data_IF_708542201633
#
_entry.id   IF_708542201633
#
_cell.length_a   1.000
_cell.length_b   1.000
_cell.length_c   1.000
_cell.angle_alpha   90.00
_cell.angle_beta   90.00
_cell.angle_gamma   90.00
#
_symmetry.space_group_name_H-M   'P 1'
#
loop_
_entity.id
_entity.type
_entity.pdbx_description
1 polymer ?
#
# COMPACT_ATOMS: atom_id res chain seq x y z
N UNK A 1 8.16 29.24 -14.51
CA UNK A 1 6.94 28.42 -13.93
C UNK A 1 6.77 28.41 -11.88
N UNK A 2 6.02 28.64 -11.60
CA UNK A 2 5.98 28.42 -10.14
C UNK A 2 4.93 27.31 -9.75
N UNK A 3 5.99 26.37 -8.96
CA UNK A 3 5.23 25.11 -8.73
C UNK A 3 4.40 25.36 -7.52
N UNK A 4 2.64 25.01 -7.31
CA UNK A 4 1.85 25.20 -6.64
C UNK A 4 1.81 24.20 -5.26
N UNK A 5 2.16 24.05 -4.48
CA UNK A 5 1.94 22.77 -3.25
C UNK A 5 0.70 22.65 -3.19
N UNK A 6 0.09 23.96 -2.78
CA UNK A 6 -1.81 23.31 -2.48
C UNK A 6 -2.77 23.28 -3.67
N UNK A 7 -2.65 23.37 -4.47
CA UNK A 7 -2.89 22.69 -6.00
C UNK A 7 -2.94 21.34 -5.90
N UNK A 8 -1.44 21.04 -5.70
CA UNK A 8 -0.94 19.52 -5.87
C UNK A 8 -1.66 18.58 -4.49
N UNK A 9 -1.80 19.05 -3.76
CA UNK A 9 -2.29 18.42 -2.23
C UNK A 9 -3.74 18.03 -2.41
N UNK A 10 -4.52 19.11 -3.13
CA UNK A 10 -5.90 18.91 -3.04
C UNK A 10 -6.73 17.17 -3.97
N UNK A 11 -6.92 16.49 -2.78
CA UNK A 11 -7.93 16.02 -4.13
C UNK A 11 -8.01 14.08 -4.08
N UNK A 12 -7.06 13.76 -4.04
CA UNK A 12 -7.36 12.47 -3.72
C UNK A 12 -7.96 11.60 -2.18
N UNK A 13 -9.13 11.19 -2.56
CA UNK A 13 -9.50 10.27 -1.42
C UNK A 13 -8.46 8.74 -1.39
N UNK A 14 -7.37 8.80 -0.49
CA UNK A 14 -6.66 8.07 -0.54
C UNK A 14 -6.44 7.23 1.19
N UNK A 15 -7.58 6.16 0.58
CA UNK A 15 -7.80 5.20 1.15
C UNK A 15 -7.06 4.25 2.19
N UNK A 16 -6.61 3.97 3.35
CA UNK A 16 -5.84 3.63 3.73
C UNK A 16 -5.27 2.11 3.59
N UNK A 17 -4.49 0.90 3.59
CA UNK A 17 -4.29 -0.17 3.29
C UNK A 17 -4.33 -0.98 4.42
N UNK A 18 -5.23 -1.75 4.08
CA UNK A 18 -5.56 -2.90 5.22
C UNK A 18 -4.58 -4.12 4.88
N UNK A 19 -4.10 -4.54 6.37
CA UNK A 19 -3.97 -5.46 5.88
C UNK A 19 -3.89 -6.87 7.26
N UNK A 20 -3.40 -8.05 7.13
CA UNK A 20 -4.06 -8.60 8.15
C UNK A 20 -2.56 -9.40 8.55
N UNK A 21 -2.37 -8.88 10.13
CA UNK A 21 -1.45 -9.61 10.60
C UNK A 21 -0.79 -11.03 11.27
N UNK A 22 0.18 -11.77 11.36
CA UNK A 22 0.50 -13.01 11.95
C UNK A 22 -0.51 -13.39 13.12
N UNK A 23 -0.69 -12.94 13.78
CA UNK A 23 -1.89 -12.32 14.78
C UNK A 23 -3.31 -12.87 14.26
N UNK A 24 -3.36 -12.64 13.09
CA UNK A 24 -4.91 -12.76 12.52
C UNK A 24 -5.72 -11.58 12.62
N UNK A 25 -5.16 -10.36 13.57
CA UNK A 25 -5.45 -8.87 13.23
C UNK A 25 -5.62 -8.45 12.03
N UNK A 26 -6.86 -7.59 11.83
CA UNK A 26 -7.01 -6.50 10.79
C UNK A 26 -6.29 -5.07 11.27
N UNK A 27 -5.42 -4.59 10.61
CA UNK A 27 -4.32 -3.25 10.74
C UNK A 27 -4.77 -2.82 9.71
N UNK A 28 -4.48 -1.54 9.73
CA UNK A 28 -4.22 -0.22 8.32
C UNK A 28 -2.88 0.04 8.47
N UNK A 29 -2.39 0.75 7.51
CA UNK A 29 -1.56 1.66 7.29
C UNK A 29 -2.02 3.08 6.68
N UNK A 30 -1.74 4.50 6.77
CA UNK A 30 -2.26 5.17 5.47
C UNK A 30 -1.36 5.42 4.44
N UNK A 31 -2.10 5.98 3.53
CA UNK A 31 -1.63 5.44 2.16
C UNK A 31 -0.12 6.56 2.10
N UNK A 32 0.65 5.79 1.56
CA UNK A 32 1.85 6.32 1.04
C UNK A 32 2.20 7.29 0.78
N UNK A 33 1.36 8.54 0.00
CA UNK A 33 1.40 9.77 -0.46
C UNK A 33 1.39 10.68 0.69
N UNK A 34 0.32 10.27 1.55
CA UNK A 34 -0.60 11.01 2.69
C UNK A 34 0.82 11.02 3.97
N UNK A 35 1.41 10.06 4.44
CA UNK A 35 2.97 9.96 5.18
C UNK A 35 4.00 10.98 4.59
N UNK A 36 4.53 12.06 5.49
CA UNK A 36 5.63 12.85 5.42
C UNK A 36 6.32 12.43 4.29
N UNK A 37 7.12 12.91 3.46
CA UNK A 37 8.46 12.19 2.53
C UNK A 37 9.57 11.79 3.60
N UNK A 38 9.86 12.73 4.41
CA UNK A 38 11.30 12.35 5.55
C UNK A 38 11.09 11.16 5.94
N UNK A 39 9.23 11.12 6.87
CA UNK A 39 9.21 9.49 7.31
C UNK A 39 9.19 8.81 6.63
N UNK A 40 8.45 8.63 5.69
CA UNK A 40 9.03 7.90 4.73
C UNK A 40 10.38 7.28 3.96
N UNK A 41 10.71 8.06 3.83
CA UNK A 41 12.85 8.20 3.69
C UNK A 41 13.26 6.87 4.51
N UNK A 42 12.98 7.95 5.85
CA UNK A 42 13.07 6.81 6.92
C UNK A 42 13.06 5.60 7.49
N UNK A 43 12.20 5.23 6.81
CA UNK A 43 11.57 4.12 6.99
C UNK A 43 12.42 3.49 5.79
N UNK A 44 12.27 3.73 4.98
CA UNK A 44 12.97 2.98 3.63
C UNK A 44 14.61 2.93 3.98
N UNK A 45 14.80 3.53 4.53
CA UNK A 45 16.13 3.52 5.07
C UNK A 45 16.76 2.25 6.50
N UNK A 46 15.46 2.04 6.93
CA UNK A 46 15.87 0.93 8.37
C UNK A 46 15.24 1.43 8.98
N UNK A 47 14.90 2.74 9.34
CA UNK A 47 14.36 3.39 10.75
C UNK A 47 13.28 2.77 10.64
N UNK A 48 13.52 1.97 12.49
CA UNK A 48 12.05 1.88 13.30
C UNK A 48 11.02 2.56 13.85
N UNK A 49 12.23 3.61 14.13
CA UNK A 49 11.43 4.41 14.79
C UNK A 49 10.52 5.46 13.71
N UNK A 50 10.50 5.38 13.02
CA UNK A 50 9.88 6.35 11.91
C UNK A 50 8.21 5.74 11.39
N UNK A 51 8.13 3.81 11.52
CA UNK A 51 7.52 3.01 11.29
C UNK A 51 6.59 3.10 12.52
N UNK A 52 6.44 3.12 13.48
CA UNK A 52 6.21 3.64 14.74
C UNK A 52 5.51 4.91 14.71
N UNK A 53 5.63 5.92 14.07
CA UNK A 53 5.39 7.38 13.62
C UNK A 53 4.18 7.39 12.98
N UNK A 54 4.52 6.59 11.47
CA UNK A 54 4.06 6.29 10.66
C UNK A 54 1.90 5.87 10.72
N UNK A 55 2.45 4.38 11.53
CA UNK A 55 0.89 3.44 11.74
C UNK A 55 0.87 3.56 13.29
N UNK A 56 1.64 3.87 14.31
CA UNK A 56 0.88 3.77 15.46
C UNK A 56 2.22 2.25 15.73
N UNK A 57 1.74 2.45 17.33
CA UNK A 57 2.56 0.99 17.90
C UNK A 57 2.31 -0.49 17.82
N UNK A 58 0.51 -0.38 17.44
CA UNK A 58 0.26 -1.61 17.15
C UNK A 58 0.34 -2.31 15.82
N UNK A 59 0.77 -1.33 15.18
CA UNK A 59 0.45 -1.82 13.94
C UNK A 59 2.43 -1.99 13.33
N UNK A 60 2.63 -1.27 13.90
CA UNK A 60 4.66 -1.38 14.12
C UNK A 60 4.78 -2.96 15.09
N UNK A 61 3.88 -3.44 15.62
CA UNK A 61 4.31 -4.87 16.91
C UNK A 61 3.88 -5.67 15.74
N UNK A 62 3.07 -5.48 15.38
CA UNK A 62 2.36 -6.41 13.89
C UNK A 62 3.32 -6.63 12.38
N UNK A 63 3.84 -5.53 12.29
CA UNK A 63 4.72 -5.81 11.29
C UNK A 63 6.39 -6.08 12.09
N UNK A 64 6.44 -5.81 13.49
CA UNK A 64 8.45 -6.27 13.62
C UNK A 64 7.82 -8.13 14.07
N UNK A 65 6.41 -8.21 14.17
CA UNK A 65 6.38 -10.09 14.55
C UNK A 65 6.54 -10.57 13.27
N UNK A 66 6.44 -9.92 12.15
CA UNK A 66 6.67 -10.41 10.63
C UNK A 66 8.12 -11.09 10.32
N UNK A 67 7.95 -11.88 9.29
CA UNK A 67 9.41 -12.40 8.67
C UNK A 67 10.14 -10.93 8.01
N UNK A 68 11.21 -10.89 7.56
CA UNK A 68 11.88 -10.09 6.70
C UNK A 68 11.46 -10.10 5.58
N UNK A 69 11.46 -11.36 4.53
CA UNK A 69 10.31 -11.70 3.54
C UNK A 69 8.99 -10.73 3.39
N UNK A 70 8.10 -11.36 4.70
CA UNK A 70 6.80 -11.04 4.64
C UNK A 70 6.55 -9.21 5.26
N UNK A 71 7.47 -8.54 5.57
CA UNK A 71 7.47 -7.44 5.55
C UNK A 71 7.94 -6.56 4.40
N UNK A 72 9.14 -6.81 3.98
CA UNK A 72 9.31 -6.52 2.18
C UNK A 72 7.97 -6.73 1.07
N UNK A 73 7.58 -8.12 1.55
CA UNK A 73 6.18 -7.92 0.45
C UNK A 73 4.97 -7.17 0.75
N UNK A 74 4.87 -6.55 1.87
CA UNK A 74 4.18 -5.90 2.60
C UNK A 74 4.15 -4.62 2.18
N UNK A 75 5.15 -4.18 2.35
CA UNK A 75 5.46 -2.66 1.69
C UNK A 75 5.19 -2.51 0.55
N UNK A 76 5.87 -3.58 -0.35
CA UNK A 76 5.73 -3.71 -2.18
C UNK A 76 4.44 -3.53 -2.43
N UNK A 77 2.99 -4.31 -1.46
CA UNK A 77 1.88 -4.56 -1.55
C UNK A 77 1.27 -2.88 -1.22
N UNK A 78 1.96 -2.08 -0.21
CA UNK A 78 1.67 -1.17 0.48
C UNK A 78 1.86 0.23 -0.71
N UNK A 79 3.04 0.16 -1.48
CA UNK A 79 3.85 0.88 -2.71
C UNK A 79 2.74 0.86 -3.79
N UNK A 80 2.36 -0.30 -3.80
CA UNK A 80 1.36 -1.00 -5.07
C UNK A 80 -0.22 -0.13 -5.12
N UNK A 81 -0.40 -0.69 -3.99
CA UNK A 81 -1.84 0.13 -3.26
C UNK A 81 -1.88 1.48 -3.62
N UNK A 82 -0.67 2.02 -3.20
CA UNK A 82 -0.51 3.71 -2.77
C UNK A 82 -0.06 4.12 -4.53
N UNK A 83 0.22 3.48 -5.25
CA UNK A 83 0.16 3.90 -6.83
C UNK A 83 1.76 4.63 -7.09
N UNK A 84 2.44 4.62 -5.97
CA UNK A 84 3.92 5.10 -5.75
C UNK A 84 4.67 3.95 -6.52
N UNK A 85 4.68 2.56 -6.90
CA UNK A 85 5.26 1.88 -7.73
C UNK A 85 5.32 2.80 -8.98
N UNK A 86 6.37 3.17 -9.67
CA UNK A 86 6.36 3.97 -10.94
C UNK A 86 6.33 3.00 -12.01
N UNK A 87 5.05 1.83 -12.14
CA UNK A 87 4.90 1.27 -13.48
C UNK A 87 3.58 0.05 -12.85
N UNK A 88 2.47 0.23 -13.64
CA UNK A 88 1.14 -0.42 -13.68
C UNK A 88 1.81 -1.89 -14.01
N UNK A 89 1.96 -2.35 -13.21
CA UNK A 89 1.71 -4.36 -13.60
C UNK A 89 -0.22 -4.18 -13.14
N UNK A 90 -0.47 -4.39 -14.67
CA UNK A 90 -1.62 -3.87 -14.78
C UNK A 90 -2.51 -5.72 -14.07
N UNK A 91 -3.46 -5.43 -12.92
CA UNK A 91 -4.03 -6.82 -12.72
C UNK A 91 -4.59 -7.47 -13.97
N UNK A 92 -4.32 -8.57 -14.69
CA UNK A 92 -4.49 -9.49 -15.08
C UNK A 92 -6.00 -9.32 -15.00
N UNK A 93 -6.53 -8.53 -16.05
CA UNK A 93 -7.88 -8.73 -16.40
C UNK A 93 -8.53 -10.05 -16.93
N UNK A 94 -8.09 -11.45 -16.47
CA UNK A 94 -8.85 -12.08 -17.15
C UNK A 94 -10.05 -12.49 -17.07
N UNK A 95 -10.94 -11.03 -17.42
CA UNK A 95 -12.69 -11.46 -17.73
C UNK A 95 -12.82 -12.29 -18.50
N UNK A 96 -12.02 -14.15 -18.49
CA UNK A 96 -12.94 -15.11 -19.53
C UNK A 96 -14.34 -15.23 -19.93
N UNK A 97 -14.38 -14.16 -20.73
CA UNK A 97 -15.84 -14.20 -21.26
C UNK A 97 -16.59 -15.69 -21.95
N UNK A 98 -16.90 -16.39 -21.50
CA UNK A 98 -17.55 -17.76 -22.04
C UNK A 98 -18.42 -17.83 -22.29
N UNK A 99 -18.99 -16.72 -23.14
CA UNK A 99 -20.09 -16.98 -23.71
C UNK A 99 -20.31 -18.41 -24.41
N UNK A 100 -21.47 -19.37 -23.56
CA UNK A 100 -22.15 -20.47 -23.54
C UNK A 100 -23.11 -20.27 -24.93
N UNK A 101 -22.31 -19.93 -26.24
CA UNK A 101 -23.59 -19.96 -27.15
C UNK A 101 -24.12 -21.37 -27.72
N UNK A 102 -25.03 -21.63 -26.97
CA UNK A 102 -25.84 -22.94 -26.80
C UNK A 102 -25.82 -23.38 -28.70
N UNK A 103 -26.38 -24.96 -28.94
CA UNK A 103 -26.46 -25.47 -29.70
C UNK A 103 -27.97 -25.49 -30.03
N UNK A 104 -28.18 -24.97 -31.53
CA UNK A 104 -30.02 -25.50 -31.72
C UNK A 104 -29.51 -26.40 -32.68
N UNK A 105 -30.13 -27.21 -32.49
CA UNK A 105 -30.92 -28.10 -33.24
C UNK A 105 -31.07 -27.69 -34.58
#
# INVERSE_FOLDING_TARGET
MTFDARSAGGGANRHPFPFIGMDGQRYELPHMKTVKSGLLQEFTGGSEEALEEIAGREVYEAIMEMSTGAAEDLVQAWADHSGTSGKAHSPSSQTRNRSKRRKRT
#
